data_IF_853981319321
#
_entry.id   IF_853981319321
#
_cell.length_a   1.000
_cell.length_b   1.000
_cell.length_c   1.000
_cell.angle_alpha   90.00
_cell.angle_beta   90.00
_cell.angle_gamma   90.00
#
_symmetry.space_group_name_H-M   'P 1'
#
loop_
_entity.id
_entity.type
_entity.pdbx_description
1 polymer ?
#
# COMPACT_ATOMS: atom_id res chain seq x y z
N UNK A 1 -19.33 3.37 -5.61
CA UNK A 1 -19.83 1.93 -5.76
C UNK A 1 -20.96 1.41 -4.25
N UNK A 2 -18.89 1.28 -3.47
CA UNK A 2 -18.96 0.34 -2.29
C UNK A 2 -20.06 1.05 -1.65
N UNK A 3 -20.04 1.86 -1.42
CA UNK A 3 -21.19 3.00 0.05
C UNK A 3 -22.63 2.82 -0.86
N UNK A 4 -22.75 2.80 -2.22
CA UNK A 4 -24.26 2.19 -2.89
C UNK A 4 -24.69 1.47 -1.93
N UNK A 5 -23.92 -0.22 -2.42
CA UNK A 5 -24.49 -1.53 -2.33
C UNK A 5 -24.34 -1.79 -0.65
N UNK A 6 -23.66 -0.98 0.00
CA UNK A 6 -23.36 -1.45 1.37
C UNK A 6 -24.04 -0.49 2.86
N UNK A 7 -24.26 0.78 1.94
CA UNK A 7 -24.58 1.31 3.39
C UNK A 7 -23.86 2.67 3.06
N UNK A 8 -24.38 4.20 3.26
CA UNK A 8 -23.29 5.08 3.39
C UNK A 8 -22.41 4.97 4.98
N UNK A 9 -22.88 4.13 5.31
CA UNK A 9 -21.75 4.69 6.75
C UNK A 9 -20.86 3.31 6.49
N UNK A 10 -20.69 2.21 5.76
CA UNK A 10 -20.07 1.47 5.46
C UNK A 10 -18.57 2.34 5.29
N UNK A 11 -17.51 1.28 6.05
CA UNK A 11 -15.45 1.94 6.27
C UNK A 11 -15.24 1.33 5.26
N UNK A 12 -13.96 1.65 4.69
CA UNK A 12 -13.57 1.31 3.37
C UNK A 12 -11.96 1.43 3.75
N UNK A 13 -11.88 0.25 3.58
CA UNK A 13 -9.90 -0.27 4.01
C UNK A 13 -9.80 -0.67 2.23
N UNK A 14 -8.31 0.01 1.90
CA UNK A 14 -7.63 -0.25 1.10
C UNK A 14 -6.10 -1.05 0.94
N UNK A 15 -6.13 -2.12 0.86
CA UNK A 15 -5.28 -2.63 0.90
C UNK A 15 -4.14 -3.03 -0.46
N UNK A 16 -3.12 -2.92 -0.75
CA UNK A 16 -2.43 -3.08 -2.13
C UNK A 16 -1.21 -3.52 -1.36
N UNK A 17 -0.54 -4.98 -2.40
CA UNK A 17 1.22 -5.47 -2.59
C UNK A 17 1.48 -4.94 -3.73
N UNK A 18 3.10 -4.49 -3.37
CA UNK A 18 4.44 -4.42 -4.70
C UNK A 18 3.31 -2.90 -5.18
N UNK A 19 3.38 -3.32 -6.58
CA UNK A 19 2.19 -2.12 -7.92
C UNK A 19 0.82 -1.62 -6.83
N UNK A 20 0.27 -2.72 -6.66
CA UNK A 20 -0.98 -2.31 -5.89
C UNK A 20 -0.64 -1.69 -4.61
N UNK A 21 0.19 -1.30 -3.64
CA UNK A 21 0.64 -0.67 -2.55
C UNK A 21 1.03 0.94 -3.46
N UNK A 22 1.21 0.88 -4.63
CA UNK A 22 1.31 2.37 -5.38
C UNK A 22 0.22 2.88 -5.58
N UNK A 23 -0.50 1.91 -6.26
CA UNK A 23 -2.10 2.17 -6.59
C UNK A 23 -3.41 2.95 -5.05
N UNK A 24 -2.83 2.02 -4.39
CA UNK A 24 -4.22 2.15 -3.49
C UNK A 24 -3.66 3.77 -2.76
N UNK A 25 -2.00 4.10 -2.15
CA UNK A 25 -1.31 5.11 -1.93
C UNK A 25 -2.21 6.39 -3.04
N UNK A 26 -2.42 6.33 -4.06
CA UNK A 26 -1.95 7.32 -5.29
C UNK A 26 -3.72 7.44 -5.29
N UNK A 27 -4.69 6.56 -5.06
CA UNK A 27 -6.24 6.58 -4.76
C UNK A 27 -6.39 7.75 -3.71
N UNK A 28 -6.16 8.00 -2.45
CA UNK A 28 -6.23 8.87 -2.19
C UNK A 28 -6.24 9.99 -2.51
N UNK A 29 -5.85 10.53 -4.05
CA UNK A 29 -5.55 11.57 -4.59
C UNK A 29 -6.97 12.02 -4.92
N UNK A 30 -8.02 10.84 -5.22
CA UNK A 30 -8.98 11.18 -5.84
C UNK A 30 -10.47 10.78 -5.23
N UNK A 31 -10.14 10.36 -3.90
CA UNK A 31 -11.23 10.65 -3.13
C UNK A 31 -10.63 10.45 -1.64
N UNK A 32 -11.92 10.85 -0.70
CA UNK A 32 -11.80 10.79 0.45
C UNK A 32 -12.83 10.14 1.50
N UNK A 33 -13.29 9.28 0.52
CA UNK A 33 -14.21 7.66 1.24
C UNK A 33 -13.61 6.72 1.73
N UNK A 34 -12.20 6.86 1.69
CA UNK A 34 -11.06 5.69 1.99
C UNK A 34 -10.77 5.87 3.89
N UNK A 35 -11.15 4.88 4.62
CA UNK A 35 -10.96 4.97 5.96
C UNK A 35 -9.73 4.56 6.23
N UNK A 36 -9.19 3.95 5.92
CA UNK A 36 -7.69 3.16 6.28
C UNK A 36 -7.00 2.85 4.95
N UNK A 37 -5.63 2.74 4.91
CA UNK A 37 -5.15 2.01 3.87
C UNK A 37 -3.88 0.77 4.29
N UNK A 38 -3.79 -0.10 4.15
CA UNK A 38 -2.78 -1.21 4.42
C UNK A 38 -2.13 -1.09 2.93
N UNK A 39 -0.45 -0.54 2.91
CA UNK A 39 0.21 -0.53 1.75
C UNK A 39 1.46 -1.47 1.86
N UNK A 40 1.56 -2.85 1.46
CA UNK A 40 2.61 -3.74 1.59
C UNK A 40 3.76 -3.98 0.44
N UNK A 41 5.05 -3.54 0.97
CA UNK A 41 6.18 -3.25 -0.13
C UNK A 41 6.22 -2.63 -1.27
N UNK A 42 5.46 -1.55 -1.41
CA UNK A 42 4.80 -0.30 -2.06
C UNK A 42 6.45 0.36 -2.38
N UNK A 43 6.48 0.77 -3.74
CA UNK A 43 7.26 2.22 -4.26
C UNK A 43 6.85 3.91 -4.02
N UNK A 44 7.68 4.46 -3.47
CA UNK A 44 7.34 5.23 -2.90
C UNK A 44 7.42 6.56 -4.01
N UNK A 45 8.56 6.33 -5.27
CA UNK A 45 8.54 6.80 -6.47
C UNK A 45 8.58 5.85 -7.78
N UNK A 46 7.90 6.92 -8.30
CA UNK A 46 8.17 6.23 -10.22
C UNK A 46 9.17 5.42 -10.64
N UNK A 47 10.25 6.38 -10.08
CA UNK A 47 11.70 6.31 -10.53
C UNK A 47 12.52 5.06 -9.64
N UNK A 48 11.60 4.71 -8.87
CA UNK A 48 12.18 3.08 -7.73
C UNK A 48 11.68 1.96 -8.44
N UNK A 49 10.43 2.14 -8.90
CA UNK A 49 10.10 0.94 -9.13
C UNK A 49 10.46 0.64 -10.62
N UNK A 50 10.92 1.09 -11.73
CA UNK A 50 11.18 1.26 -12.61
C UNK A 50 12.33 0.29 -13.13
N UNK A 51 13.63 0.59 -12.52
CA UNK A 51 14.85 -0.72 -12.48
C UNK A 51 14.40 -2.57 -12.74
N UNK A 52 13.61 -2.68 -11.62
CA UNK A 52 12.81 -3.53 -11.02
C UNK A 52 11.86 -4.04 -12.40
N UNK A 53 10.74 -3.34 -12.64
CA UNK A 53 10.28 -4.10 -13.91
C UNK A 53 11.01 -4.66 -15.22
N UNK A 54 12.68 -2.97 -15.75
CA UNK A 54 13.19 -3.68 -16.51
C UNK A 54 13.94 -4.68 -16.48
N UNK A 55 14.15 -4.94 -14.97
CA UNK A 55 15.64 -6.34 -14.84
C UNK A 55 14.86 -7.53 -14.89
N UNK A 56 13.35 -7.38 -14.92
CA UNK A 56 12.46 -8.52 -14.51
C UNK A 56 11.73 -8.94 -15.99
N UNK A 57 11.49 -8.01 -16.71
CA UNK A 57 10.45 -8.07 -17.31
C UNK A 57 10.88 -7.95 -18.84
N UNK A 58 11.78 -6.81 -19.25
CA UNK A 58 11.77 -6.33 -20.68
C UNK A 58 13.68 -6.66 -21.18
N UNK A 59 14.39 -6.78 -20.26
CA UNK A 59 15.46 -7.11 -20.84
C UNK A 59 16.48 -5.94 -21.65
N UNK A 60 15.51 -5.01 -21.96
CA UNK A 60 15.92 -3.59 -22.92
C UNK A 60 16.40 -2.72 -22.32
N UNK A 61 18.36 -2.11 -22.29
CA UNK A 61 18.51 -0.98 -22.05
C UNK A 61 17.63 0.00 -21.61
N UNK A 62 17.39 0.48 -20.05
CA UNK A 62 16.74 1.65 -19.73
C UNK A 62 16.61 2.62 -20.56
N UNK A 63 17.89 3.36 -21.30
CA UNK A 63 18.13 4.57 -22.20
C UNK A 63 17.26 4.28 -23.16
N UNK A 64 16.88 3.24 -23.81
CA UNK A 64 16.63 3.18 -25.01
C UNK A 64 14.89 3.21 -24.94
N UNK A 65 14.30 2.18 -23.61
CA UNK A 65 12.79 2.50 -23.70
C UNK A 65 12.43 3.81 -22.93
N UNK A 66 12.90 4.01 -21.83
CA UNK A 66 12.55 5.44 -21.26
C UNK A 66 11.78 6.28 -22.18
N UNK A 67 12.19 7.08 -22.98
CA UNK A 67 12.08 7.82 -24.19
C UNK A 67 10.65 7.24 -24.65
N UNK A 68 10.53 6.24 -25.20
CA UNK A 68 9.03 5.56 -26.21
C UNK A 68 7.88 5.65 -24.69
N UNK A 69 8.56 5.24 -23.70
CA UNK A 69 7.44 5.27 -22.55
C UNK A 69 7.45 6.29 -21.97
N UNK A 70 7.93 7.48 -22.08
CA UNK A 70 7.42 8.95 -21.60
C UNK A 70 6.48 9.09 -22.36
N UNK A 71 7.07 8.78 -23.99
CA UNK A 71 6.10 9.61 -25.07
C UNK A 71 4.55 8.86 -25.19
N UNK A 72 4.72 7.53 -25.19
CA UNK A 72 3.50 6.72 -24.56
C UNK A 72 2.31 7.28 -23.70
N UNK A 73 3.24 7.50 -22.32
CA UNK A 73 2.01 7.77 -21.36
C UNK A 73 2.01 9.35 -21.33
N UNK A 74 2.77 10.26 -21.80
CA UNK A 74 2.04 11.43 -22.46
C UNK A 74 0.60 11.62 -23.44
N UNK A 75 1.15 10.52 -24.53
CA UNK A 75 -0.44 10.62 -25.32
C UNK A 75 -1.65 10.17 -24.37
N UNK A 76 -1.04 9.48 -23.77
CA UNK A 76 -2.33 9.05 -22.79
C UNK A 76 -3.20 10.06 -21.76
N UNK A 77 -2.62 11.27 -21.38
CA UNK A 77 -2.67 12.16 -20.24
C UNK A 77 -2.10 11.19 -18.97
N UNK A 78 -1.04 10.96 -19.26
CA UNK A 78 -0.27 10.41 -17.91
C UNK A 78 1.01 10.41 -17.80
N UNK A 79 1.42 11.25 -16.46
CA UNK A 79 2.84 11.84 -16.64
C UNK A 79 3.09 10.83 -15.34
N UNK A 80 4.03 10.30 -15.73
CA UNK A 80 4.97 9.25 -14.99
C UNK A 80 5.93 9.61 -13.54
N UNK A 81 6.39 11.08 -13.83
CA UNK A 81 7.24 11.26 -12.76
C UNK A 81 6.55 12.09 -11.66
N UNK A 82 4.74 12.31 -12.39
CA UNK A 82 4.21 13.26 -11.22
C UNK A 82 3.53 12.55 -10.63
N UNK A 83 3.16 11.64 -10.27
CA UNK A 83 1.92 10.54 -9.85
C UNK A 83 3.11 10.16 -8.60
N UNK A 84 3.81 10.44 -7.70
CA UNK A 84 4.71 9.55 -6.70
C UNK A 84 3.84 9.71 -5.60
N UNK A 85 3.66 8.08 -5.13
CA UNK A 85 2.82 8.13 -3.78
C UNK A 85 3.74 8.72 -2.62
N UNK A 86 4.07 8.74 -2.34
CA UNK A 86 4.83 10.14 -1.67
C UNK A 86 4.25 11.19 -1.02
N UNK A 87 4.15 11.97 -2.56
CA UNK A 87 3.56 13.24 -2.40
C UNK A 87 2.13 13.26 -1.96
N UNK A 88 1.41 12.13 -2.28
CA UNK A 88 -0.07 12.07 -1.67
C UNK A 88 0.04 11.78 -0.25
N UNK A 89 0.43 10.24 0.01
CA UNK A 89 0.91 10.00 1.51
C UNK A 89 1.18 11.49 2.79
N UNK A 90 2.17 12.36 2.30
CA UNK A 90 2.25 13.50 2.89
C UNK A 90 1.23 14.57 3.18
N UNK A 91 0.18 14.58 2.18
CA UNK A 91 -0.90 15.34 2.18
C UNK A 91 -2.41 14.92 2.86
N UNK A 92 -2.11 13.24 2.75
CA UNK A 92 -3.69 12.60 3.46
C UNK A 92 -3.36 12.74 4.91
N UNK A 93 -4.64 12.56 5.48
CA UNK A 93 -5.08 12.52 7.16
C UNK A 93 -5.56 10.87 7.18
N UNK A 94 -5.65 9.98 6.25
CA UNK A 94 -6.02 9.06 6.27
C UNK A 94 -5.37 7.87 7.33
N UNK A 95 -5.28 7.19 8.04
CA UNK A 95 -4.63 6.13 8.71
C UNK A 95 -3.93 5.26 7.37
N UNK A 96 -2.04 5.54 7.77
CA UNK A 96 -1.60 4.18 6.47
C UNK A 96 -1.07 3.53 7.55
N UNK A 97 -1.03 2.31 7.58
CA UNK A 97 -0.12 0.70 7.28
C UNK A 97 0.99 0.55 6.72
N UNK A 98 2.04 0.48 6.86
CA UNK A 98 3.38 0.54 6.15
C UNK A 98 3.61 -0.65 6.27
N UNK A 99 4.19 -1.57 5.51
CA UNK A 99 4.35 -3.02 5.66
C UNK A 99 5.41 -3.38 4.49
N UNK A 100 6.74 -4.05 5.16
CA UNK A 100 7.81 -3.96 4.33
C UNK A 100 8.96 -5.50 4.83
N UNK A 101 8.95 -6.00 3.88
CA UNK A 101 10.31 -6.65 3.86
C UNK A 101 12.17 -6.48 4.43
N UNK A 102 12.63 -6.10 5.58
CA UNK A 102 13.51 -5.77 5.27
C UNK A 102 14.82 -6.41 4.65
N UNK A 103 14.71 -7.48 3.94
CA UNK A 103 15.61 -8.06 2.71
C UNK A 103 14.80 -8.24 1.44
N UNK A 104 13.79 -7.17 0.76
CA UNK A 104 13.50 -7.06 -0.21
C UNK A 104 14.22 -6.66 -1.01
N UNK A 105 14.22 -7.16 -2.88
CA UNK A 105 15.26 -7.37 -3.40
C UNK A 105 14.86 -6.72 -4.64
N UNK A 106 13.32 -6.12 -4.53
CA UNK A 106 12.90 -5.67 -5.95
C UNK A 106 12.44 -4.11 -5.46
N UNK A 107 11.88 -3.54 -4.14
CA UNK A 107 11.39 -2.61 -3.27
C UNK A 107 12.41 -2.55 -2.09
N UNK A 108 13.66 -1.26 -2.25
CA UNK A 108 14.07 -1.30 -0.86
C UNK A 108 13.38 -0.72 0.16
N UNK A 109 13.95 -1.26 0.94
CA UNK A 109 13.14 -1.22 2.85
C UNK A 109 13.16 0.33 3.24
N UNK A 110 13.64 1.50 2.40
CA UNK A 110 14.39 2.97 2.46
C UNK A 110 12.83 3.47 2.56
N UNK A 111 12.13 2.85 1.19
CA UNK A 111 10.83 3.18 0.87
C UNK A 111 9.83 3.63 2.12
N UNK A 112 9.92 2.34 2.45
CA UNK A 112 8.74 1.99 3.76
C UNK A 112 9.27 2.85 5.17
N UNK A 113 10.88 3.30 5.11
CA UNK A 113 11.45 4.09 6.61
C UNK A 113 10.59 5.89 6.03
N UNK A 114 11.16 5.93 4.80
CA UNK A 114 11.03 7.30 4.45
C UNK A 114 9.16 7.32 4.82
N UNK A 115 8.52 6.59 4.17
CA UNK A 115 6.91 7.35 4.26
C UNK A 115 6.96 7.46 6.07
N UNK A 116 7.23 6.45 6.60
CA UNK A 116 7.03 7.06 7.75
C UNK A 116 7.57 8.36 8.37
N UNK A 117 7.84 8.85 7.74
CA UNK A 117 8.51 10.25 8.27
C UNK A 117 7.93 11.28 7.84
N UNK A 118 6.94 11.13 6.83
CA UNK A 118 5.85 11.72 6.13
C UNK A 118 4.62 11.92 6.34
N UNK A 119 4.09 10.74 7.02
CA UNK A 119 2.67 10.22 7.40
C UNK A 119 2.50 11.31 8.89
N UNK A 120 1.02 11.78 8.50
CA UNK A 120 0.92 12.70 9.76
C UNK A 120 0.05 12.15 10.71
N UNK A 121 -1.25 11.08 10.15
CA UNK A 121 -1.98 10.41 10.87
C UNK A 121 -1.51 9.36 12.40
N UNK A 122 -1.55 10.04 13.56
CA UNK A 122 -0.70 9.60 14.57
C UNK A 122 -1.22 7.90 14.43
N UNK A 123 -2.08 7.46 14.09
CA UNK A 123 -2.44 5.95 14.21
C UNK A 123 -1.76 5.32 12.81
N UNK A 124 -0.74 5.89 11.67
CA UNK A 124 -0.11 5.73 10.82
C UNK A 124 0.98 5.08 11.54
N UNK A 125 1.69 3.90 10.94
CA UNK A 125 2.57 2.96 11.34
C UNK A 125 3.46 2.17 10.48
N UNK A 126 4.56 1.91 10.48
CA UNK A 126 5.40 1.31 9.55
C UNK A 126 6.08 -0.01 10.56
N UNK A 127 5.52 -1.54 9.85
CA UNK A 127 5.67 -2.83 10.06
C UNK A 127 6.89 -3.52 9.22
N UNK A 128 7.54 -3.43 10.04
CA UNK A 128 9.18 -4.21 9.04
C UNK A 128 9.47 -5.75 9.43
N UNK A 129 9.49 -6.63 8.46
CA UNK A 129 9.11 -7.62 8.66
C UNK A 129 11.18 -8.47 8.17
N UNK A 130 11.84 -8.76 9.44
CA UNK A 130 12.68 -9.47 9.44
C UNK A 130 12.90 -10.63 8.49
N UNK A 131 14.09 -10.76 7.89
CA UNK A 131 14.24 -11.71 6.84
C UNK A 131 12.87 -12.16 5.57
N UNK A 132 12.20 -11.03 5.70
CA UNK A 132 11.54 -11.20 4.26
C UNK A 132 11.69 -10.38 3.35
N UNK A 133 11.61 -11.03 1.83
CA UNK A 133 11.72 -10.95 0.49
C UNK A 133 10.46 -10.23 0.04
N UNK A 134 10.35 -9.54 -0.86
CA UNK A 134 9.48 -8.68 -1.73
C UNK A 134 8.09 -9.60 -1.34
N UNK A 135 7.43 -8.47 -0.98
CA UNK A 135 5.50 -9.65 -0.59
C UNK A 135 5.51 -11.07 -0.17
N UNK A 136 6.56 -11.01 0.64
CA UNK A 136 6.88 -12.29 1.61
C UNK A 136 6.17 -12.41 2.98
N UNK A 137 6.23 -10.73 3.44
CA UNK A 137 5.77 -10.37 4.86
C UNK A 137 4.56 -11.23 5.12
N UNK A 138 3.23 -11.38 4.35
CA UNK A 138 2.40 -12.07 4.78
C UNK A 138 2.57 -13.64 4.80
N UNK A 139 3.75 -14.37 4.52
CA UNK A 139 4.13 -15.91 4.90
C UNK A 139 4.06 -15.86 6.50
N UNK A 140 4.92 -14.88 7.15
CA UNK A 140 4.40 -14.98 8.30
C UNK A 140 2.87 -14.33 8.78
N UNK A 141 2.11 -15.53 8.78
CA UNK A 141 0.51 -15.09 9.18
C UNK A 141 0.18 -15.08 9.95
N UNK A 142 0.43 -15.35 11.50
CA UNK A 142 -0.02 -14.74 13.02
C UNK A 142 0.77 -13.72 12.76
N UNK A 143 1.91 -13.08 12.41
CA UNK A 143 1.96 -11.69 13.13
C UNK A 143 1.34 -10.97 11.75
N UNK A 144 1.26 -11.63 10.40
CA UNK A 144 0.46 -10.62 9.63
C UNK A 144 -0.77 -10.35 9.99
N UNK A 145 -1.96 -11.48 10.19
CA UNK A 145 -2.73 -11.09 10.76
C UNK A 145 -3.42 -10.25 11.96
N UNK A 146 -2.63 -10.96 13.39
CA UNK A 146 -2.23 -9.82 14.39
C UNK A 146 -2.14 -8.49 13.64
N UNK A 147 -1.14 -7.90 13.33
CA UNK A 147 -0.88 -6.77 13.09
C UNK A 147 -2.29 -5.93 11.82
N UNK A 148 -2.98 -6.86 11.65
CA UNK A 148 -4.27 -5.98 10.64
C UNK A 148 -5.11 -5.87 11.58
N UNK A 149 -5.12 -6.71 12.26
CA UNK A 149 -6.60 -7.00 13.59
C UNK A 149 -6.04 -5.80 14.71
N UNK A 150 -4.65 -5.72 15.58
CA UNK A 150 -4.52 -4.86 16.01
C UNK A 150 -4.78 -2.69 14.92
N UNK A 151 -4.27 -2.84 13.44
CA UNK A 151 -4.29 -1.66 13.17
C UNK A 151 -6.25 -1.18 13.11
N UNK A 152 -6.95 -2.27 12.75
CA UNK A 152 -7.95 -2.14 12.06
C UNK A 152 -9.20 -2.29 13.37
N UNK A 153 -8.58 -2.66 14.33
CA UNK A 153 -9.68 -3.10 15.50
C UNK A 153 -10.50 -1.94 15.61
N UNK A 154 -9.30 -0.79 16.27
CA UNK A 154 -10.60 0.55 16.50
C UNK A 154 -11.34 0.95 14.98
N UNK A 155 -11.80 0.33 14.50
CA UNK A 155 -12.91 0.13 13.22
C UNK A 155 -13.63 -0.93 13.36
N UNK A 156 -13.31 -2.04 13.87
CA UNK A 156 -14.55 -3.31 13.59
C UNK A 156 -14.74 -3.76 15.24
N UNK A 157 -15.86 -2.80 15.93
CA UNK A 157 -16.31 -3.76 16.63
C UNK A 157 -17.13 -5.23 15.93
N UNK A 158 -16.01 -6.12 16.30
CA UNK A 158 -16.48 -7.25 15.99
C UNK A 158 -17.71 -7.29 16.92
N UNK A 159 -18.55 -8.11 16.61
CA UNK A 159 -19.73 -8.62 17.57
C UNK A 159 -19.21 -9.90 18.11
N UNK A 160 -18.81 -9.52 19.45
CA UNK A 160 -18.22 -11.23 20.25
C UNK A 160 -19.68 -11.85 19.98
N UNK A 161 -19.46 -13.04 18.90
CA UNK A 161 -20.19 -14.06 19.21
C UNK A 161 -20.40 -14.65 20.21
N UNK A 162 -21.84 -14.37 21.39
CA UNK A 162 -21.29 -15.02 22.77
C UNK A 162 -21.50 -16.43 22.10
N UNK A 163 -20.71 -17.23 22.31
CA UNK A 163 -20.74 -18.30 22.60
C UNK A 163 -22.47 -18.58 23.51
N UNK A 164 -23.47 -19.15 22.86
CA UNK A 164 -24.56 -20.09 23.38
C UNK A 164 -24.04 -21.10 23.96
N UNK A 165 -24.02 -20.75 25.54
CA UNK A 165 -24.02 -22.03 26.29
C UNK A 165 -25.34 -22.62 25.96
N UNK A 166 -25.16 -24.25 25.26
CA UNK A 166 -25.99 -24.85 25.12
C UNK A 166 -25.60 -25.79 26.34
N UNK A 167 -26.27 -25.13 27.24
CA UNK A 167 -26.83 -26.02 28.54
C UNK A 167 -27.96 -26.86 28.73
N UNK A 168 -27.62 -28.32 28.87
CA UNK A 168 -27.87 -29.32 28.91
C UNK A 168 -29.33 -29.73 29.66
#
# INVERSE_FOLDING_TARGET
>A
WVKQRCGQDTKIVLLGVSMGAVSVMNALKYTDDVDYVVEDCGFIRVSQGLPFVYRSMVHIPNPFLMPVVKKRAKKYGFDMLDNNPIDVVKNSKVPICVVHGDMDRAVSVECAKELGTVMKNPKSRVEIYEGRDHAYSICDKERYTRMLSDFLDEMFVFPVEQEEEHGK
#
